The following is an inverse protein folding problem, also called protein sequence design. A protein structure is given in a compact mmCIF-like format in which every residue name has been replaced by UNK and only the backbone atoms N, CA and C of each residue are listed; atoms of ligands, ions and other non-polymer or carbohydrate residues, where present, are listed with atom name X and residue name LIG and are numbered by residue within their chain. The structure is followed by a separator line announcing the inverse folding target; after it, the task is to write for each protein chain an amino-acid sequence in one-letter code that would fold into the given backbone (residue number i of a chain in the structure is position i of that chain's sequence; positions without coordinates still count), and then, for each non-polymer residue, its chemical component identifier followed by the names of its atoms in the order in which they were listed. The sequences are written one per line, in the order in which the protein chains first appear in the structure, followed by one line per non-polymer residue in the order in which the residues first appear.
data_IF_221125001168
#
_entry.id   IF_221125001168
#
_cell.length_a   1.000
_cell.length_b   1.000
_cell.length_c   1.000
_cell.angle_alpha   90.00
_cell.angle_beta   90.00
_cell.angle_gamma   90.00
#
_symmetry.space_group_name_H-M   'P 1'
#
loop_
_entity.id
_entity.type
_entity.pdbx_description
1 polymer ?
#
# COMPACT_ATOMS: atom_id res chain seq x y z
N UNK A 1 46.07 26.38 13.23
CA UNK A 1 45.59 25.52 12.21
C UNK A 1 44.59 24.55 12.78
N UNK A 2 43.29 24.83 11.95
CA UNK A 2 42.05 24.47 12.63
C UNK A 2 41.38 23.86 13.67
N UNK A 3 40.48 24.76 13.78
CA UNK A 3 39.69 23.74 15.38
C UNK A 3 39.23 23.08 15.00
N UNK A 4 38.61 21.83 15.66
CA UNK A 4 37.67 20.66 15.74
C UNK A 4 36.42 21.33 15.90
N UNK A 5 35.71 22.20 15.05
CA UNK A 5 34.02 22.15 15.29
C UNK A 5 33.43 22.15 13.97
N UNK A 6 33.65 21.64 13.10
CA UNK A 6 32.65 21.54 11.69
C UNK A 6 32.12 20.59 11.63
N UNK A 7 32.48 18.90 12.98
CA UNK A 7 31.27 18.11 12.83
C UNK A 7 30.25 18.17 13.46
N UNK A 8 30.15 19.13 14.52
CA UNK A 8 29.14 19.10 15.26
C UNK A 8 28.24 20.25 14.24
N UNK A 9 28.65 21.00 13.62
CA UNK A 9 27.71 22.55 13.16
C UNK A 9 27.17 21.94 11.72
N UNK A 10 27.90 20.48 11.31
CA UNK A 10 26.95 20.04 10.39
C UNK A 10 26.05 19.02 10.59
N UNK A 11 26.21 18.20 11.71
CA UNK A 11 24.88 17.62 12.16
C UNK A 11 24.11 18.14 12.53
N UNK A 12 24.47 19.70 13.20
CA UNK A 12 23.21 20.32 13.37
C UNK A 12 22.71 21.19 12.29
N UNK A 13 23.00 21.22 11.12
CA UNK A 13 22.40 21.82 9.87
C UNK A 13 21.64 20.53 9.01
N UNK A 14 22.07 19.21 9.36
CA UNK A 14 21.04 17.72 8.57
C UNK A 14 19.79 17.84 9.53
N UNK A 15 20.13 18.26 10.83
CA UNK A 15 18.77 18.68 11.51
C UNK A 15 17.61 19.04 11.10
N UNK A 16 16.45 18.84 10.31
CA UNK A 16 15.40 19.36 9.93
C UNK A 16 14.66 19.58 10.99
N UNK A 17 14.34 20.93 11.33
CA UNK A 17 12.92 21.09 12.46
C UNK A 17 11.76 20.93 11.91
N UNK A 18 10.99 19.91 10.64
CA UNK A 18 10.03 20.42 10.38
C UNK A 18 8.93 19.96 11.14
N UNK A 19 7.79 20.66 11.66
CA UNK A 19 6.93 19.93 11.94
C UNK A 19 5.97 19.15 11.29
N UNK A 20 6.08 17.79 11.36
CA UNK A 20 5.12 16.96 10.19
C UNK A 20 3.62 17.15 10.92
N UNK A 21 3.06 18.38 11.63
CA UNK A 21 1.86 18.56 12.09
C UNK A 21 0.62 18.32 10.66
N UNK A 22 1.53 17.80 9.47
CA UNK A 22 0.65 17.86 8.55
C UNK A 22 -0.54 16.98 8.82
N UNK A 23 -1.58 16.26 9.33
CA UNK A 23 -2.78 15.68 8.79
C UNK A 23 -2.73 15.43 7.62
N UNK A 24 -2.80 14.02 7.23
CA UNK A 24 -2.81 13.81 6.17
C UNK A 24 -3.63 14.45 5.45
N UNK A 25 -3.46 14.87 4.22
CA UNK A 25 -3.95 15.47 2.76
C UNK A 25 -5.49 14.69 3.15
N UNK A 26 -6.61 15.20 3.08
CA UNK A 26 -7.77 14.94 2.92
C UNK A 26 -7.46 14.04 1.41
N UNK A 27 -7.82 12.29 1.24
CA UNK A 27 -7.35 11.83 0.14
C UNK A 27 -8.10 11.55 -1.17
N UNK A 28 -9.44 12.34 -0.81
CA UNK A 28 -10.52 12.49 -2.07
C UNK A 28 -11.20 13.71 -1.27
N UNK A 29 -11.06 15.07 -1.50
CA UNK A 29 -11.95 15.72 -0.93
C UNK A 29 -13.39 16.26 -1.85
N UNK A 30 -13.49 15.23 -2.78
CA UNK A 30 -15.11 14.95 -3.16
C UNK A 30 -15.74 13.70 -2.08
N UNK A 31 -16.43 13.63 -1.42
CA UNK A 31 -17.19 13.08 -0.63
C UNK A 31 -18.00 11.68 -1.92
N UNK A 32 -16.95 11.14 -2.48
CA UNK A 32 -17.70 9.98 -3.46
C UNK A 32 -18.51 8.77 -2.48
N UNK A 33 -19.57 8.18 -2.54
CA UNK A 33 -20.69 7.91 -1.28
C UNK A 33 -19.16 6.05 -1.33
N UNK A 34 -19.28 5.75 0.00
CA UNK A 34 -18.39 4.50 0.24
C UNK A 34 -17.10 4.67 0.44
N UNK A 35 -16.34 5.73 0.11
CA UNK A 35 -15.04 6.31 0.04
C UNK A 35 -14.72 6.83 1.22
N UNK A 36 -15.61 7.47 1.63
CA UNK A 36 -14.80 8.39 2.81
C UNK A 36 -15.04 7.22 4.06
N UNK A 37 -16.71 6.43 4.40
CA UNK A 37 -16.26 5.24 5.21
C UNK A 37 -15.24 4.31 4.83
N UNK A 38 -15.04 3.88 3.70
CA UNK A 38 -13.38 2.82 3.78
C UNK A 38 -12.47 3.79 4.39
N UNK A 39 -11.81 5.05 4.14
CA UNK A 39 -10.92 5.98 4.32
C UNK A 39 -10.74 6.01 6.27
N UNK A 40 -12.17 5.82 6.70
CA UNK A 40 -12.29 6.50 7.91
C UNK A 40 -11.72 4.65 8.67
N UNK A 41 -12.31 4.07 8.01
CA UNK A 41 -11.97 2.48 8.74
C UNK A 41 -10.21 2.31 8.75
N UNK A 42 -9.41 3.21 8.35
CA UNK A 42 -7.97 2.83 8.06
C UNK A 42 -7.40 3.44 8.28
N UNK A 43 -8.01 4.27 9.89
CA UNK A 43 -7.36 5.55 10.48
C UNK A 43 -6.30 5.29 11.39
N UNK A 44 -6.43 3.87 11.83
CA UNK A 44 -4.80 3.04 12.83
C UNK A 44 -3.36 2.95 11.77
N UNK A 45 -2.93 3.96 12.48
CA UNK A 45 -1.74 3.04 11.65
C UNK A 45 -0.26 1.99 12.01
N UNK A 46 -1.29 1.29 12.86
CA UNK A 46 -0.09 0.27 13.45
C UNK A 46 -1.66 -0.73 14.06
N UNK A 47 -1.99 -1.72 13.58
CA UNK A 47 -2.28 -3.16 14.22
C UNK A 47 -1.11 -3.85 13.97
N UNK A 48 -0.14 -4.03 14.66
CA UNK A 48 0.80 -5.24 14.90
C UNK A 48 0.79 -6.42 14.18
N UNK A 49 -0.75 -6.89 14.24
CA UNK A 49 -1.25 -8.60 13.43
C UNK A 49 -1.57 -7.95 12.22
N UNK A 50 -1.07 -9.04 11.54
CA UNK A 50 -1.38 -8.92 10.15
C UNK A 50 -3.29 -8.82 10.07
N UNK A 51 -3.70 -8.14 9.00
CA UNK A 51 -4.81 -8.38 8.82
C UNK A 51 -5.89 -9.58 8.81
N UNK A 52 -6.83 -9.75 8.56
CA UNK A 52 -7.55 -10.97 8.83
C UNK A 52 -7.68 -11.97 7.35
N UNK A 53 -7.64 -10.92 6.13
CA UNK A 53 -7.17 -11.80 5.20
C UNK A 53 -5.93 -12.23 4.91
N UNK A 54 -4.93 -11.96 5.80
CA UNK A 54 -3.53 -12.53 5.98
C UNK A 54 -3.44 -13.63 6.72
N UNK A 55 -4.47 -14.03 7.63
CA UNK A 55 -4.38 -14.98 8.72
C UNK A 55 -4.42 -16.51 8.39
N UNK A 56 -5.09 -16.54 6.48
CA UNK A 56 -5.92 -17.43 5.88
C UNK A 56 -5.23 -17.88 4.65
N UNK A 57 -4.15 -17.52 4.98
CA UNK A 57 -3.18 -17.42 3.37
C UNK A 57 -2.38 -18.51 3.40
N UNK A 58 -3.03 -19.04 2.32
CA UNK A 58 -2.07 -20.73 2.47
C UNK A 58 -0.59 -20.61 1.64
N UNK A 59 -0.54 -21.99 1.34
CA UNK A 59 0.69 -22.25 0.89
C UNK A 59 0.70 -22.20 -0.86
N UNK A 60 -0.07 -22.87 -1.08
CA UNK A 60 -1.26 -22.18 -2.87
C UNK A 60 -1.12 -21.03 -2.76
N UNK A 61 -2.06 -20.14 -1.74
CA UNK A 61 -1.79 -18.38 -2.09
C UNK A 61 -0.75 -17.60 -2.80
N UNK A 62 0.62 -18.05 -1.64
CA UNK A 62 1.43 -17.64 -1.70
C UNK A 62 2.48 -18.05 -2.81
N UNK A 63 2.20 -18.95 -3.56
CA UNK A 63 2.88 -19.75 -4.83
C UNK A 63 2.01 -19.26 -6.01
N UNK A 64 0.71 -18.64 -5.79
CA UNK A 64 -0.34 -18.15 -7.10
C UNK A 64 0.48 -16.58 -6.81
N UNK A 65 0.58 -15.99 -6.18
CA UNK A 65 1.02 -14.63 -5.85
C UNK A 65 2.59 -14.80 -6.84
N UNK A 66 3.30 -15.61 -5.92
CA UNK A 66 4.40 -15.66 -6.52
C UNK A 66 4.94 -15.97 -8.70
N UNK A 67 3.63 -16.40 -8.58
CA UNK A 67 3.41 -17.08 -10.18
C UNK A 67 3.33 -15.56 -10.49
N UNK A 68 2.51 -14.73 -10.22
CA UNK A 68 1.55 -13.51 -10.86
C UNK A 68 2.97 -12.53 -10.88
N UNK A 69 3.73 -12.54 -9.76
CA UNK A 69 4.62 -11.37 -9.65
C UNK A 69 5.64 -11.99 -10.72
N UNK A 70 6.04 -12.98 -11.48
CA UNK A 70 7.02 -13.62 -11.98
C UNK A 70 6.64 -13.45 -13.43
N UNK A 71 5.05 -12.90 -13.54
CA UNK A 71 5.06 -11.97 -15.48
C UNK A 71 5.32 -11.01 -15.33
N UNK A 72 5.76 -10.74 -17.08
CA UNK A 72 5.78 -9.72 -17.54
C UNK A 72 4.27 -8.93 -17.26
N UNK A 73 4.32 -7.21 -17.41
CA UNK A 73 3.09 -6.29 -17.16
C UNK A 73 2.06 -6.92 -18.43
N UNK A 74 2.74 -7.80 -19.70
CA UNK A 74 1.79 -7.84 -20.88
C UNK A 74 1.19 -9.14 -20.12
N UNK A 75 1.51 -10.08 -19.78
CA UNK A 75 1.23 -11.31 -19.22
C UNK A 75 0.38 -11.23 -18.07
N UNK A 76 1.02 -10.86 -17.04
CA UNK A 76 0.00 -10.14 -16.36
C UNK A 76 -1.32 -9.23 -16.30
N UNK A 77 -1.35 -8.52 -17.51
CA UNK A 77 -2.93 -7.72 -17.95
C UNK A 77 -3.77 -9.26 -18.64
N UNK A 78 -3.05 -9.97 -19.66
CA UNK A 78 -3.64 -10.70 -19.92
C UNK A 78 -3.95 -11.40 -19.14
N UNK A 79 -3.83 -12.24 -17.86
CA UNK A 79 -4.34 -13.12 -17.18
C UNK A 79 -5.29 -12.00 -16.36
N UNK A 80 -5.24 -10.88 -15.89
CA UNK A 80 -6.62 -9.97 -15.24
C UNK A 80 -7.65 -10.27 -16.41
N UNK A 81 -7.17 -10.40 -17.83
CA UNK A 81 -8.28 -9.88 -18.53
C UNK A 81 -9.41 -11.41 -18.54
N UNK A 82 -8.44 -12.14 -18.25
CA UNK A 82 -8.74 -13.90 -18.62
C UNK A 82 -9.83 -14.11 -16.96
N UNK A 83 -9.74 -13.56 -16.04
CA UNK A 83 -10.42 -13.48 -14.95
C UNK A 83 -11.68 -12.69 -15.05
N UNK A 84 -11.72 -11.79 -15.47
CA UNK A 84 -12.71 -10.83 -15.79
C UNK A 84 -13.77 -11.30 -16.12
N UNK A 85 -13.15 -12.28 -17.75
CA UNK A 85 -14.18 -12.62 -18.48
C UNK A 85 -14.35 -14.40 -17.53
N UNK A 86 -14.09 -14.55 -16.91
CA UNK A 86 -14.74 -15.99 -16.14
C UNK A 86 -15.27 -15.62 -15.03
N UNK A 87 -15.03 -14.41 -14.47
CA UNK A 87 -16.15 -13.80 -13.40
C UNK A 87 -17.40 -13.57 -14.07
N UNK A 88 -17.32 -13.10 -15.04
CA UNK A 88 -17.81 -12.55 -16.26
C UNK A 88 -19.56 -13.90 -16.23
N UNK A 89 -18.59 -14.69 -16.74
CA UNK A 89 -19.24 -16.11 -17.64
C UNK A 89 -19.94 -16.72 -16.08
N UNK A 90 -18.93 -16.56 -14.66
CA UNK A 90 -19.67 -17.52 -13.43
C UNK A 90 -21.08 -16.53 -13.04
N UNK A 91 -21.28 -15.01 -12.84
CA UNK A 91 -22.16 -14.29 -12.96
C UNK A 91 -23.08 -14.49 -13.91
N UNK A 92 -23.19 -14.92 -14.99
CA UNK A 92 -24.35 -15.56 -15.88
C UNK A 92 -25.03 -16.74 -15.67
N UNK A 93 -24.09 -17.55 -15.18
CA UNK A 93 -24.64 -18.51 -15.05
C UNK A 93 -25.31 -19.37 -13.71
N UNK A 94 -25.30 -18.25 -12.51
CA UNK A 94 -25.77 -17.82 -11.00
C UNK A 94 -27.10 -17.72 -11.48
#
# INVERSE_FOLDING_TARGET
MASPTDGADLEASLLSFEKLDRASPDLWPEQLPGVAEFAASFKSPITSSPPKWMAEIERDDIDMLKELGSLTTANLMEKVRGLQNLAYQLGLDE
#
